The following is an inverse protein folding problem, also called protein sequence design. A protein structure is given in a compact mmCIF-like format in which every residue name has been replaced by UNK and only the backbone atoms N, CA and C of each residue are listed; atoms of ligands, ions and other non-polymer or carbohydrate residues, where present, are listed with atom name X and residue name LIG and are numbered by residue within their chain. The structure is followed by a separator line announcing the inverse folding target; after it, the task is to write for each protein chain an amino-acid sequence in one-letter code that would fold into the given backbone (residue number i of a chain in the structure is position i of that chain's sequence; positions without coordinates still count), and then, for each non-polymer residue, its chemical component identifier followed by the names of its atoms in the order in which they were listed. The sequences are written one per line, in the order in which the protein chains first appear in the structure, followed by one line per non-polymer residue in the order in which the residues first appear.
data_IF_159198167694
#
_entry.id   IF_159198167694
#
_cell.length_a   1.000
_cell.length_b   1.000
_cell.length_c   1.000
_cell.angle_alpha   90.00
_cell.angle_beta   90.00
_cell.angle_gamma   90.00
#
_symmetry.space_group_name_H-M   'P 1'
#
loop_
_entity.id
_entity.type
_entity.pdbx_description
1 polymer ?
#
# COMPACT_ATOMS: atom_id res chain seq x y z
N UNK A 1 -0.93 -26.12 -6.08
CA UNK A 1 -0.83 -25.07 -5.30
C UNK A 1 -0.28 -24.13 -4.40
N UNK A 2 0.50 -24.64 -3.78
CA UNK A 2 1.60 -24.67 -2.60
C UNK A 2 3.30 -24.55 -2.98
N UNK A 3 3.27 -24.65 -4.20
CA UNK A 3 4.67 -24.31 -4.58
C UNK A 3 5.00 -23.42 -5.31
N UNK A 4 3.77 -22.90 -6.33
CA UNK A 4 2.93 -21.64 -6.55
C UNK A 4 3.12 -20.61 -5.99
N UNK A 5 2.59 -20.23 -4.56
CA UNK A 5 2.46 -19.63 -3.94
C UNK A 5 3.48 -18.78 -3.23
N UNK A 6 4.53 -20.44 -2.58
CA UNK A 6 5.76 -19.83 -2.25
C UNK A 6 6.92 -19.24 -3.25
N UNK A 7 6.66 -19.48 -4.75
CA UNK A 7 7.44 -18.77 -5.58
C UNK A 7 7.00 -17.19 -5.58
N UNK A 8 5.74 -17.17 -5.82
CA UNK A 8 5.23 -15.97 -5.95
C UNK A 8 5.58 -15.28 -4.80
N UNK A 9 5.73 -15.53 -3.17
CA UNK A 9 6.38 -14.92 -2.46
C UNK A 9 8.12 -14.44 -2.60
N UNK A 10 8.36 -15.22 -2.76
CA UNK A 10 9.94 -15.22 -2.98
C UNK A 10 9.85 -13.92 -3.95
N UNK A 11 9.46 -13.95 -5.22
CA UNK A 11 9.60 -13.21 -6.32
C UNK A 11 9.07 -11.96 -5.46
N UNK A 12 8.29 -12.05 -5.02
CA UNK A 12 7.88 -10.41 -3.95
C UNK A 12 8.91 -9.69 -3.51
N UNK A 13 9.29 -10.63 -2.43
CA UNK A 13 10.46 -10.14 -1.61
C UNK A 13 11.98 -9.70 -2.33
N UNK A 14 12.04 -10.55 -3.58
CA UNK A 14 13.40 -9.82 -4.41
C UNK A 14 13.15 -8.63 -4.78
N UNK A 15 11.16 -8.09 -5.48
CA UNK A 15 11.03 -7.14 -5.85
C UNK A 15 11.26 -5.84 -4.80
N UNK A 16 10.82 -6.04 -3.66
CA UNK A 16 10.31 -5.48 -2.28
C UNK A 16 12.22 -5.37 -2.14
N UNK A 17 12.78 -5.73 -1.79
CA UNK A 17 14.76 -5.49 -1.82
C UNK A 17 15.16 -4.69 -2.33
N UNK A 18 14.60 -4.97 -3.75
CA UNK A 18 15.47 -4.01 -5.16
C UNK A 18 14.59 -2.23 -4.77
N UNK A 19 13.47 -2.46 -4.59
CA UNK A 19 13.12 -1.31 -4.52
C UNK A 19 13.20 -0.42 -3.02
N UNK A 20 13.57 -1.16 -2.47
CA UNK A 20 14.31 -0.49 -1.52
C UNK A 20 15.36 0.11 -1.29
N UNK A 21 16.53 -0.88 -1.55
CA UNK A 21 17.59 -0.22 -2.03
C UNK A 21 17.70 0.55 -3.12
N UNK A 22 17.11 0.52 -4.19
CA UNK A 22 16.62 2.05 -4.65
C UNK A 22 16.29 3.28 -3.68
N UNK A 23 15.37 2.95 -2.70
CA UNK A 23 15.42 4.18 -1.96
C UNK A 23 16.37 4.86 -1.43
N UNK A 24 17.25 3.74 -0.66
CA UNK A 24 18.16 3.98 0.08
C UNK A 24 19.24 5.02 -0.58
N UNK A 25 19.48 4.42 -2.48
CA UNK A 25 20.41 4.98 -2.85
C UNK A 25 19.70 6.43 -3.44
N UNK A 26 18.51 6.43 -3.59
CA UNK A 26 17.54 7.69 -3.75
C UNK A 26 17.89 9.19 -2.94
N UNK A 27 17.58 8.57 -1.40
CA UNK A 27 17.05 9.59 -0.19
C UNK A 27 18.37 9.70 0.43
N UNK A 28 19.18 8.58 1.00
CA UNK A 28 20.53 9.15 1.64
C UNK A 28 21.70 8.74 0.57
N UNK A 29 21.96 8.54 -0.26
CA UNK A 29 23.00 8.27 -1.41
C UNK A 29 23.35 7.10 -0.82
N UNK A 30 23.06 6.24 0.13
CA UNK A 30 23.82 4.66 0.28
C UNK A 30 23.50 3.49 0.31
N UNK A 31 24.04 2.51 0.01
CA UNK A 31 24.02 1.00 -0.31
C UNK A 31 23.53 0.26 1.01
N UNK A 32 22.58 -0.98 0.76
CA UNK A 32 22.12 -1.56 1.76
C UNK A 32 22.80 -2.10 2.99
N UNK A 33 24.49 -2.47 2.57
CA UNK A 33 25.30 -2.45 3.21
C UNK A 33 25.98 -1.34 4.49
N UNK A 34 25.93 -0.16 4.09
CA UNK A 34 26.21 0.85 4.91
C UNK A 34 24.77 1.10 5.34
N UNK A 35 23.58 1.15 5.09
CA UNK A 35 22.62 1.38 6.07
C UNK A 35 22.37 0.28 6.90
N UNK A 36 22.55 -0.77 7.23
CA UNK A 36 22.09 -1.80 8.19
C UNK A 36 23.72 -1.71 9.13
N UNK A 37 24.77 -1.62 8.38
CA UNK A 37 25.76 -0.92 9.63
C UNK A 37 25.42 0.07 10.63
N UNK A 38 24.73 1.26 10.14
CA UNK A 38 24.54 2.48 10.70
C UNK A 38 23.16 2.26 11.54
N UNK A 39 22.34 1.19 11.11
CA UNK A 39 21.33 0.93 11.88
C UNK A 39 21.40 -0.34 12.71
N UNK A 40 22.38 -0.68 12.85
CA UNK A 40 22.85 -1.87 13.78
C UNK A 40 21.87 -3.20 13.45
N UNK A 41 21.52 -3.23 11.76
CA UNK A 41 20.17 -4.12 12.07
C UNK A 41 21.26 -5.14 10.94
N UNK A 42 20.87 -6.46 11.33
CA UNK A 42 21.83 -7.50 10.88
C UNK A 42 20.69 -8.37 9.27
N UNK A 43 21.43 -8.41 8.81
CA UNK A 43 20.82 -9.03 6.91
C UNK A 43 19.87 -9.99 7.20
N UNK A 44 19.66 -10.83 8.36
CA UNK A 44 18.81 -11.94 8.72
C UNK A 44 17.23 -11.08 8.80
N UNK A 45 17.91 -9.81 9.71
CA UNK A 45 17.16 -9.42 10.01
C UNK A 45 15.99 -8.74 9.14
N UNK A 46 17.10 -7.78 8.67
CA UNK A 46 16.54 -7.26 7.02
C UNK A 46 15.31 -7.77 6.06
N UNK A 47 15.53 -9.15 5.72
CA UNK A 47 15.14 -10.13 5.36
C UNK A 47 14.07 -10.82 5.60
N UNK A 48 13.85 -10.84 6.88
CA UNK A 48 13.15 -11.43 7.73
C UNK A 48 12.10 -10.27 7.89
N UNK A 49 12.19 -8.83 7.89
CA UNK A 49 11.02 -7.87 7.67
C UNK A 49 10.67 -8.00 6.41
N UNK A 50 11.46 -7.74 5.80
CA UNK A 50 11.13 -7.79 4.21
C UNK A 50 10.21 -8.68 3.95
N UNK A 51 10.03 -10.03 4.62
CA UNK A 51 9.30 -11.08 3.66
C UNK A 51 7.98 -10.62 4.69
N UNK A 52 8.33 -10.32 6.29
CA UNK A 52 6.79 -10.11 6.44
C UNK A 52 5.90 -9.11 5.80
N UNK A 53 6.39 -8.37 5.63
CA UNK A 53 5.93 -7.04 4.96
C UNK A 53 4.97 -7.39 3.61
N UNK A 54 6.12 -8.28 3.05
CA UNK A 54 5.03 -9.21 1.73
C UNK A 54 4.16 -9.78 2.12
N UNK A 55 4.05 -11.01 3.01
CA UNK A 55 3.19 -11.50 3.62
C UNK A 55 1.88 -10.75 3.98
N UNK A 56 2.25 -9.74 5.06
CA UNK A 56 1.24 -9.08 5.27
C UNK A 56 0.75 -7.91 3.87
N UNK A 57 0.81 -7.97 3.09
CA UNK A 57 0.57 -7.26 2.16
C UNK A 57 -0.64 -8.04 1.25
N UNK A 58 0.33 -9.37 0.99
CA UNK A 58 -0.74 -10.53 0.40
C UNK A 58 -2.00 -10.92 0.91
N UNK A 59 -1.99 -11.28 2.49
CA UNK A 59 -3.02 -11.09 3.33
C UNK A 59 -3.99 -10.54 2.99
N UNK A 60 -3.71 -9.26 3.27
CA UNK A 60 -4.90 -7.99 2.85
C UNK A 60 -5.11 -7.99 1.91
N UNK A 61 -4.19 -7.73 0.82
CA UNK A 61 -4.77 -8.61 -0.52
C UNK A 61 -6.01 -9.42 -0.96
N UNK A 62 -5.88 -10.52 -0.26
CA UNK A 62 -6.60 -11.75 -0.53
C UNK A 62 -8.03 -11.14 0.80
N UNK A 63 -8.13 -10.97 1.91
CA UNK A 63 -8.80 -10.25 2.51
C UNK A 63 -10.15 -9.49 1.61
N UNK A 64 -9.16 -8.51 1.12
CA UNK A 64 -10.02 -7.17 0.17
C UNK A 64 -10.34 -8.07 -1.00
N UNK A 65 -9.99 -9.04 -1.69
CA UNK A 65 -10.47 -9.47 -2.86
C UNK A 65 -11.95 -10.24 -2.15
N UNK A 66 -11.59 -10.72 -0.61
CA UNK A 66 -12.80 -12.52 -0.57
C UNK A 66 -13.85 -11.28 -0.04
N UNK A 67 -13.38 -9.97 0.91
CA UNK A 67 -14.87 -9.06 0.81
C UNK A 67 -15.30 -8.85 -0.51
N UNK A 68 -14.91 -8.31 -1.24
CA UNK A 68 -15.05 -8.02 -2.65
C UNK A 68 -15.95 -9.30 -3.36
N UNK A 69 -15.81 -10.27 -3.45
CA UNK A 69 -16.42 -11.41 -4.14
C UNK A 69 -17.72 -11.76 -2.38
N UNK A 70 -17.40 -11.78 -1.21
CA UNK A 70 -18.76 -12.17 -0.48
C UNK A 70 -19.92 -10.83 -0.53
N UNK A 71 -19.19 -9.68 -0.52
CA UNK A 71 -20.46 -8.41 -0.81
C UNK A 71 -20.90 -8.20 -1.98
N UNK A 72 -20.67 -8.74 -3.21
CA UNK A 72 -20.81 -8.42 -4.70
C UNK A 72 -20.44 -7.20 -5.40
N UNK A 73 -19.32 -6.90 -4.97
CA UNK A 73 -18.28 -5.90 -5.12
C UNK A 73 -17.39 -5.68 -5.97
N UNK A 74 -17.15 -7.46 -6.84
CA UNK A 74 -16.02 -6.86 -8.30
C UNK A 74 -17.05 -6.47 -9.37
N UNK A 75 -15.89 -5.37 -9.49
CA UNK A 75 -16.54 -4.83 -10.77
C UNK A 75 -16.79 -5.53 -12.10
N UNK A 76 -17.87 -5.22 -12.69
CA UNK A 76 -18.37 -5.72 -14.16
C UNK A 76 -17.40 -4.54 -15.01
N UNK A 77 -16.90 -5.40 -16.27
CA UNK A 77 -15.91 -4.59 -17.49
C UNK A 77 -16.45 -3.14 -17.47
N UNK A 78 -17.25 -2.60 -17.49
CA UNK A 78 -18.12 -1.35 -17.58
C UNK A 78 -17.46 -0.62 -16.20
N UNK A 79 -17.83 -1.10 -15.00
CA UNK A 79 -17.20 -0.33 -14.06
C UNK A 79 -16.23 -0.19 -13.94
N UNK A 80 -15.05 -1.24 -13.98
CA UNK A 80 -13.98 -1.43 -13.95
C UNK A 80 -13.20 -0.58 -14.84
N UNK A 81 -14.09 0.11 -16.09
CA UNK A 81 -13.01 0.72 -16.95
C UNK A 81 -13.27 2.33 -16.62
N UNK A 82 -14.87 2.63 -16.33
CA UNK A 82 -15.15 3.73 -14.98
C UNK A 82 -13.93 4.36 -14.18
N UNK A 83 -14.01 3.46 -13.07
CA UNK A 83 -13.34 3.56 -12.04
C UNK A 83 -11.62 3.62 -12.27
N UNK A 84 -11.27 2.77 -13.29
CA UNK A 84 -10.13 3.43 -13.47
C UNK A 84 -9.54 4.44 -14.22
N UNK A 85 -10.74 4.92 -15.00
CA UNK A 85 -10.48 6.35 -15.56
C UNK A 85 -10.00 7.41 -14.20
N UNK A 86 -10.99 7.23 -13.45
CA UNK A 86 -10.96 7.87 -11.88
C UNK A 86 -9.52 8.03 -12.06
N UNK A 87 -8.75 6.35 -11.21
CA UNK A 87 -7.69 6.62 -10.85
C UNK A 87 -6.47 7.07 -11.90
N UNK A 88 -7.18 7.03 -13.29
CA UNK A 88 -6.01 7.13 -14.09
C UNK A 88 -5.74 8.79 -14.27
N UNK A 89 -6.88 9.68 -14.39
CA UNK A 89 -6.82 11.00 -13.68
C UNK A 89 -6.45 11.67 -12.67
N UNK A 90 -6.27 10.82 -11.66
CA UNK A 90 -5.82 10.94 -10.39
C UNK A 90 -4.56 11.38 -10.36
N UNK A 91 -4.02 10.54 -11.52
CA UNK A 91 -2.33 10.00 -11.94
C UNK A 91 -2.14 11.02 -12.42
N UNK A 92 -2.78 11.51 -13.52
CA UNK A 92 -2.17 12.41 -14.69
C UNK A 92 -2.09 11.37 -16.16
N UNK A 93 -2.75 10.26 -16.17
CA UNK A 93 -2.17 9.26 -16.77
C UNK A 93 -3.83 9.18 -17.63
N UNK A 94 -3.64 8.10 -18.77
CA UNK A 94 -5.02 7.33 -19.36
C UNK A 94 -4.91 6.00 -18.71
N UNK A 95 -6.12 5.13 -19.15
CA UNK A 95 -5.98 3.94 -18.45
C UNK A 95 -4.85 2.94 -18.52
N UNK A 96 -4.87 3.17 -20.01
CA UNK A 96 -3.49 2.68 -20.68
C UNK A 96 -2.64 2.28 -19.80
N UNK A 97 -1.80 3.81 -19.87
CA UNK A 97 -0.78 4.30 -19.06
C UNK A 97 -0.53 3.91 -17.39
N UNK A 98 -1.71 3.93 -17.29
CA UNK A 98 -1.80 3.65 -15.76
C UNK A 98 -1.84 1.92 -15.61
N UNK A 99 -2.01 1.25 -16.54
CA UNK A 99 -2.09 -0.19 -16.73
C UNK A 99 -0.81 -0.67 -17.25
N UNK A 100 -0.04 -0.13 -17.64
CA UNK A 100 1.28 0.27 -18.35
C UNK A 100 2.16 0.28 -17.11
N UNK A 101 2.09 1.14 -16.30
CA UNK A 101 2.96 1.12 -15.17
C UNK A 101 2.87 0.54 -13.96
N UNK A 102 1.40 0.23 -13.85
CA UNK A 102 1.77 -0.64 -12.87
C UNK A 102 1.36 -2.25 -12.34
N UNK A 103 0.57 -2.49 -14.13
CA UNK A 103 0.09 -3.76 -14.59
C UNK A 103 -1.35 -3.75 -13.80
N UNK A 104 -2.25 -4.13 -15.12
CA UNK A 104 -3.65 -4.25 -14.86
C UNK A 104 -4.11 -5.40 -13.85
N UNK A 105 -3.40 -5.85 -13.03
CA UNK A 105 -3.91 -6.59 -11.74
C UNK A 105 -3.73 -5.62 -10.90
N UNK A 106 -2.93 -5.07 -10.52
CA UNK A 106 -2.94 -3.88 -9.46
C UNK A 106 -3.77 -2.80 -9.56
N UNK A 107 -4.14 -2.23 -11.13
CA UNK A 107 -5.07 -1.44 -10.77
C UNK A 107 -6.61 -2.27 -10.94
N UNK A 108 -6.39 -3.27 -11.07
CA UNK A 108 -8.04 -4.04 -10.72
C UNK A 108 -7.95 -4.09 -9.28
N UNK A 109 -6.71 -4.50 -8.58
CA UNK A 109 -6.97 -4.42 -7.21
C UNK A 109 -6.94 -3.27 -6.25
N UNK A 110 -6.48 -1.96 -6.89
CA UNK A 110 -7.05 -0.58 -6.65
C UNK A 110 -8.32 -0.40 -6.93
N UNK A 111 -8.85 -0.82 -7.64
CA UNK A 111 -10.32 -0.29 -7.89
C UNK A 111 -11.09 -0.89 -6.96
N UNK A 112 -10.61 -2.84 -6.71
CA UNK A 112 -11.76 -3.70 -5.69
C UNK A 112 -11.37 -2.81 -4.56
N UNK A 113 -10.34 -2.04 -4.12
CA UNK A 113 -10.22 -1.46 -2.73
C UNK A 113 -10.66 -0.46 -2.60
N UNK A 114 -10.58 0.74 -3.33
CA UNK A 114 -12.06 1.64 -3.43
C UNK A 114 -13.16 1.18 -2.91
N UNK A 115 -13.34 -0.05 -3.59
CA UNK A 115 -15.24 -0.63 -3.65
C UNK A 115 -15.13 -1.02 -2.06
N UNK A 116 -14.20 -1.62 -1.60
CA UNK A 116 -14.17 -2.69 -0.41
C UNK A 116 -14.27 -1.29 0.95
N UNK A 117 -13.51 -0.46 0.63
CA UNK A 117 -13.04 0.64 1.49
C UNK A 117 -14.42 1.53 1.68
N UNK A 118 -15.13 1.81 0.54
CA UNK A 118 -16.68 2.63 0.59
C UNK A 118 -17.58 1.89 1.48
N UNK A 119 -17.83 0.38 0.76
CA UNK A 119 -18.75 -0.69 1.54
C UNK A 119 -18.44 -0.59 3.37
N UNK A 120 -17.22 -0.52 3.67
CA UNK A 120 -16.85 -0.70 4.95
C UNK A 120 -17.35 0.76 5.71
N UNK A 121 -17.44 1.88 4.83
CA UNK A 121 -17.58 3.04 5.31
C UNK A 121 -19.12 3.70 5.45
N UNK A 122 -19.52 2.92 4.73
CA UNK A 122 -20.98 3.07 4.55
C UNK A 122 -21.77 1.96 5.47
N UNK A 123 -21.17 1.09 5.76
CA UNK A 123 -21.88 -0.15 6.95
C UNK A 123 -21.09 0.00 8.39
N UNK A 124 -20.31 0.99 8.90
CA UNK A 124 -19.68 0.68 10.02
C UNK A 124 -20.51 1.64 11.05
N UNK A 125 -20.77 1.41 12.22
CA UNK A 125 -21.17 1.97 13.10
C UNK A 125 -20.53 2.95 13.43
N UNK A 126 -20.09 4.11 13.47
CA UNK A 126 -19.00 5.02 14.55
C UNK A 126 -19.56 5.19 15.78
N UNK A 127 -18.45 4.70 16.69
CA UNK A 127 -19.19 4.98 18.74
C UNK A 127 -18.59 6.40 18.78
N UNK A 128 -19.60 7.09 19.54
CA UNK A 128 -19.05 8.65 19.55
C UNK A 128 -18.56 8.44 20.41
N UNK A 129 -17.21 9.62 20.21
CA UNK A 129 -16.04 9.95 21.10
C UNK A 129 -14.89 9.16 19.83
N UNK A 130 -15.26 8.45 18.86
CA UNK A 130 -13.89 7.94 18.14
C UNK A 130 -13.58 8.89 16.55
N UNK A 131 -13.64 9.91 16.65
CA UNK A 131 -13.18 10.96 15.50
C UNK A 131 -11.71 11.26 15.76
N UNK A 132 -11.25 10.72 14.77
CA UNK A 132 -9.80 11.18 15.00
C UNK A 132 -9.60 12.88 15.16
N UNK A 133 -9.02 13.68 15.97
CA UNK A 133 -9.29 15.02 16.78
C UNK A 133 -8.16 15.57 15.59
N UNK A 134 -8.97 16.06 14.30
CA UNK A 134 -7.74 17.13 13.94
C UNK A 134 -8.53 18.48 14.17
N UNK A 135 -8.15 18.78 15.53
CA UNK A 135 -7.93 20.05 16.14
C UNK A 135 -5.90 20.48 15.84
N UNK A 136 -5.75 21.19 14.90
CA UNK A 136 -4.25 21.67 15.16
C UNK A 136 -3.76 22.29 16.15
N UNK A 137 -2.53 21.86 17.11
CA UNK A 137 -2.24 23.01 18.29
C UNK A 137 -1.66 23.46 17.86
N UNK A 138 -3.15 24.62 18.14
CA UNK A 138 -2.01 26.16 18.29
C UNK A 138 -1.28 26.09 19.28
N UNK A 139 0.12 26.73 18.93
CA UNK A 139 1.22 26.85 19.97
C UNK A 139 1.08 28.23 20.14
N UNK A 140 0.55 28.52 21.13
CA UNK A 140 0.58 29.56 21.41
C UNK A 140 2.36 30.09 22.29
N UNK A 141 3.24 30.96 21.46
CA UNK A 141 4.10 31.85 21.38
C UNK A 141 4.37 32.37 22.99
N UNK A 142 5.49 31.56 23.58
CA UNK A 142 5.70 32.10 25.21
C UNK A 142 6.72 33.56 24.76
N UNK A 143 5.56 34.65 25.22
CA UNK A 143 6.87 35.73 25.07
C UNK A 143 7.83 35.54 26.39
N UNK A 144 8.59 35.60 26.18
CA UNK A 144 10.02 35.97 27.08
C UNK A 144 10.23 37.12 27.32
N UNK A 145 9.99 38.27 27.77
CA UNK A 145 10.60 39.15 28.06
C UNK A 145 11.62 38.82 28.86
N UNK A 146 12.91 39.29 28.76
CA UNK A 146 14.09 40.42 29.45
C UNK A 146 14.44 40.82 28.32
#
# INVERSE_FOLDING_TARGET
MYHTAQQKKKSLKKVADANYESQLQSQYGVDLDSYLEAASMSKEDWDNNIMSQVESSLKTKMVYQALAKKADLVPSDSDYNKEAETLAQQNSLSVKELESTYGKKEVEYAVITQRVQKYIAENVTVKEGSEPTTAAETTEAATTAK
#
